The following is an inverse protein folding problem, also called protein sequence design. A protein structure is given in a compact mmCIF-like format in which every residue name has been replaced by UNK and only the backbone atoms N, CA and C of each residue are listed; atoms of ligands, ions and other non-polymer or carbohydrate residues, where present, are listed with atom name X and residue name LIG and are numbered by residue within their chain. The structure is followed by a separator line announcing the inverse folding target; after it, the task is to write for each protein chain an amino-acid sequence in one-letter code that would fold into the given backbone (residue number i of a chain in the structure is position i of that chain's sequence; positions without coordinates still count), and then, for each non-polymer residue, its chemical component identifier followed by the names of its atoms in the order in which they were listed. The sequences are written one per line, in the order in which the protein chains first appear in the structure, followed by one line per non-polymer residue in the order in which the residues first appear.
data_IF_231635603131
#
_entry.id   IF_231635603131
#
_cell.length_a   1.000
_cell.length_b   1.000
_cell.length_c   1.000
_cell.angle_alpha   90.00
_cell.angle_beta   90.00
_cell.angle_gamma   90.00
#
_symmetry.space_group_name_H-M   'P 1'
#
loop_
_entity.id
_entity.type
_entity.pdbx_description
1 polymer ?
#
# COMPACT_ATOMS: atom_id res chain seq x y z
N UNK A 1 -13.45 -43.45 29.73
CA UNK A 1 -14.21 -41.92 29.23
C UNK A 1 -13.48 -41.15 28.49
N UNK A 2 -13.59 -41.07 26.80
CA UNK A 2 -12.84 -40.30 25.70
C UNK A 2 -13.04 -39.01 26.46
N UNK A 3 -12.16 -37.72 26.84
CA UNK A 3 -12.25 -36.46 26.61
C UNK A 3 -12.37 -36.37 25.84
N UNK A 4 -13.33 -35.65 24.71
CA UNK A 4 -13.60 -34.63 23.55
C UNK A 4 -13.46 -33.53 23.85
N UNK A 5 -11.89 -33.16 23.86
CA UNK A 5 -11.28 -32.03 24.05
C UNK A 5 -11.67 -30.86 22.57
N UNK A 6 -13.00 -30.32 23.30
CA UNK A 6 -13.86 -29.38 22.60
C UNK A 6 -12.79 -28.48 21.79
N UNK A 7 -12.28 -28.32 20.76
CA UNK A 7 -11.06 -27.29 20.64
C UNK A 7 -11.79 -26.05 20.84
N UNK A 8 -11.23 -25.58 22.09
CA UNK A 8 -11.66 -24.11 22.15
C UNK A 8 -11.27 -23.53 21.20
N UNK A 9 -12.08 -22.26 20.28
CA UNK A 9 -11.88 -21.18 19.72
C UNK A 9 -10.66 -20.51 20.07
N UNK A 10 -9.71 -20.33 19.14
CA UNK A 10 -8.56 -18.89 19.63
C UNK A 10 -9.23 -17.96 20.41
N UNK A 11 -8.82 -17.12 21.30
CA UNK A 11 -9.27 -16.03 21.20
C UNK A 11 -8.78 -14.52 20.26
N UNK A 12 -9.91 -14.12 20.48
CA UNK A 12 -9.88 -13.34 18.51
C UNK A 12 -9.17 -11.95 19.12
N UNK A 13 -8.22 -11.33 18.15
CA UNK A 13 -7.24 -9.93 18.04
C UNK A 13 -8.38 -8.58 18.69
N UNK A 14 -8.01 -7.52 18.86
CA UNK A 14 -8.73 -6.42 19.01
C UNK A 14 -8.28 -5.33 18.40
N UNK A 15 -9.23 -4.10 17.86
CA UNK A 15 -9.22 -3.00 17.26
C UNK A 15 -7.66 -3.38 16.06
N UNK A 16 -8.15 -4.34 14.79
CA UNK A 16 -7.18 -4.41 14.06
C UNK A 16 -7.45 -2.95 13.20
N UNK A 17 -6.25 -2.54 12.73
CA UNK A 17 -6.11 -1.10 11.68
C UNK A 17 -5.22 -1.20 10.52
N UNK A 18 -5.62 -0.37 9.60
CA UNK A 18 -4.70 -0.32 8.37
C UNK A 18 -4.86 0.93 7.88
N UNK A 19 -2.93 1.13 7.74
CA UNK A 19 -2.85 2.50 7.25
C UNK A 19 -1.93 2.41 5.87
N UNK A 20 -2.63 2.79 4.63
CA UNK A 20 -2.30 2.37 3.42
C UNK A 20 -0.88 3.29 3.21
N UNK A 21 0.33 3.32 2.64
CA UNK A 21 0.91 4.14 2.30
C UNK A 21 1.69 3.81 1.25
N UNK A 22 1.19 3.12 -0.13
CA UNK A 22 0.77 3.07 -0.83
C UNK A 22 0.03 4.28 -1.59
N UNK A 23 0.65 5.22 -2.45
CA UNK A 23 0.44 6.01 -3.26
C UNK A 23 -0.37 5.93 -5.13
N UNK A 24 -0.19 4.57 -5.30
CA UNK A 24 -0.89 4.35 -6.75
C UNK A 24 -2.39 3.78 -6.79
N UNK A 25 -3.31 4.54 -6.86
CA UNK A 25 -4.68 3.93 -6.96
C UNK A 25 -4.96 2.37 -7.22
N UNK A 26 -5.38 1.88 -6.19
CA UNK A 26 -6.12 0.59 -6.06
C UNK A 26 -4.85 -0.68 -6.18
N UNK A 27 -4.02 0.03 -5.38
CA UNK A 27 -2.51 -1.08 -5.00
C UNK A 27 -2.78 0.24 -3.08
N UNK A 28 -2.36 -1.31 -3.35
CA UNK A 28 -2.01 -1.07 -1.13
C UNK A 28 -0.70 -1.10 -0.21
N UNK A 29 -0.50 -0.65 0.11
CA UNK A 29 1.02 -1.17 1.07
C UNK A 29 1.29 -0.32 2.53
N UNK A 30 1.35 -0.75 3.33
CA UNK A 30 1.88 -0.83 4.63
C UNK A 30 1.54 -1.41 5.67
N UNK A 31 1.72 -0.58 6.68
CA UNK A 31 1.26 -1.64 8.33
C UNK A 31 -0.17 -1.89 8.00
N UNK A 32 -0.53 -3.39 8.27
CA UNK A 32 -1.44 -3.51 9.41
C UNK A 32 -1.15 -4.31 10.90
N UNK A 33 -1.91 -3.43 11.99
CA UNK A 33 -1.37 -3.78 12.91
C UNK A 33 -3.17 -3.90 13.88
N UNK A 34 -2.41 -4.51 15.04
CA UNK A 34 -3.73 -5.00 16.19
C UNK A 34 -3.08 -5.00 17.55
N UNK A 35 -4.33 -5.00 18.33
CA UNK A 35 -4.45 -5.46 19.46
C UNK A 35 -4.15 -7.09 19.98
N UNK A 36 -3.11 -7.65 20.56
CA UNK A 36 -3.55 -8.96 20.74
C UNK A 36 -4.34 -9.28 21.68
N UNK A 37 -5.09 -10.18 21.92
CA UNK A 37 -6.29 -10.44 23.43
C UNK A 37 -5.79 -10.88 24.35
N UNK A 38 -5.82 -10.18 25.46
CA UNK A 38 -5.43 -10.48 26.71
C UNK A 38 -5.22 -11.80 27.71
N UNK A 39 -5.73 -12.96 26.81
CA UNK A 39 -4.89 -13.97 27.00
C UNK A 39 -4.46 -15.00 25.66
N UNK A 40 -3.88 -15.37 25.00
CA UNK A 40 -2.86 -15.67 24.45
C UNK A 40 -2.78 -17.37 24.49
N UNK A 41 -3.53 -18.06 25.44
CA UNK A 41 -2.86 -19.44 25.50
C UNK A 41 -4.22 -20.01 23.99
N UNK A 42 -3.45 -20.84 23.94
CA UNK A 42 -3.73 -21.72 22.68
C UNK A 42 -3.45 -20.85 21.45
N UNK A 43 -2.86 -19.50 21.04
CA UNK A 43 -2.74 -18.60 19.85
C UNK A 43 -1.18 -19.52 19.36
N UNK A 44 -0.78 -20.25 18.74
CA UNK A 44 0.25 -20.24 18.14
C UNK A 44 0.74 -19.03 16.65
N UNK A 45 -0.50 -18.02 16.35
CA UNK A 45 0.08 -17.56 15.25
C UNK A 45 -1.22 -16.67 14.87
N UNK A 46 -0.82 -15.71 13.87
CA UNK A 46 -2.28 -14.69 13.36
C UNK A 46 -1.97 -14.64 12.15
N UNK A 47 -2.84 -15.01 11.22
CA UNK A 47 -2.49 -14.69 9.59
C UNK A 47 -3.95 -13.78 9.25
N UNK A 48 -3.20 -13.12 8.28
CA UNK A 48 -3.38 -11.78 7.98
C UNK A 48 -4.32 -11.72 6.70
N UNK A 49 -5.09 -11.92 6.16
CA UNK A 49 -5.23 -11.34 4.87
C UNK A 49 -6.16 -10.34 4.08
N UNK A 50 -6.69 -10.96 2.95
CA UNK A 50 -7.73 -9.64 2.13
C UNK A 50 -8.60 -10.14 2.55
N UNK A 51 -10.19 -9.55 2.17
CA UNK A 51 -11.45 -10.39 2.68
C UNK A 51 -12.43 -9.22 1.41
N UNK A 52 -13.35 -9.88 1.14
CA UNK A 52 -14.92 -8.99 0.59
C UNK A 52 -15.86 -8.35 1.19
N UNK A 53 -15.70 -8.92 2.42
CA UNK A 53 -16.73 -8.46 3.88
C UNK A 53 -16.00 -9.26 5.10
N UNK A 54 -16.71 -8.22 6.13
CA UNK A 54 -16.20 -9.02 7.88
C UNK A 54 -16.12 -9.93 8.46
N UNK A 55 -16.65 -11.07 7.58
CA UNK A 55 -16.87 -12.71 8.01
C UNK A 55 -15.48 -13.17 7.31
N UNK A 56 -14.91 -12.41 6.99
CA UNK A 56 -13.91 -13.02 5.51
C UNK A 56 -13.76 -13.79 4.39
N UNK A 57 -15.18 -13.23 3.57
CA UNK A 57 -15.52 -13.93 1.98
C UNK A 57 -13.99 -13.87 1.59
N UNK A 58 -14.36 -15.04 0.99
CA UNK A 58 -13.33 -14.67 -0.58
C UNK A 58 -11.40 -14.37 0.25
N UNK A 59 -11.32 -14.88 1.45
CA UNK A 59 -10.38 -14.62 2.00
C UNK A 59 -8.54 -14.76 0.87
N UNK A 60 -8.10 -14.15 1.25
CA UNK A 60 -6.72 -14.02 0.50
C UNK A 60 -5.68 -13.70 1.26
N UNK A 61 -5.17 -14.59 1.57
CA UNK A 61 -3.70 -14.94 2.66
C UNK A 61 -2.21 -13.83 2.50
N UNK A 62 -2.24 -12.81 3.27
CA UNK A 62 -1.19 -11.79 3.10
C UNK A 62 0.04 -12.54 3.31
N UNK A 63 0.01 -13.63 5.01
CA UNK A 63 0.73 -13.82 5.50
C UNK A 63 0.92 -14.38 7.14
N UNK A 64 1.17 -15.34 7.24
CA UNK A 64 1.22 -15.48 8.75
C UNK A 64 2.42 -14.69 9.70
N UNK A 65 2.17 -13.93 11.46
CA UNK A 65 3.01 -14.08 12.31
C UNK A 65 3.07 -14.72 14.18
N UNK A 66 4.04 -15.21 14.32
CA UNK A 66 4.02 -15.75 14.94
C UNK A 66 3.07 -15.26 16.66
N UNK A 67 2.47 -15.81 17.57
CA UNK A 67 2.02 -15.34 18.60
C UNK A 67 3.29 -14.36 19.79
N UNK A 68 2.92 -13.20 19.72
CA UNK A 68 3.80 -12.13 20.51
C UNK A 68 3.85 -11.21 19.21
N UNK A 69 3.44 -10.78 17.98
CA UNK A 69 3.72 -10.42 16.93
C UNK A 69 2.22 -9.62 17.36
N UNK A 70 2.22 -8.14 16.53
CA UNK A 70 1.25 -7.16 16.85
C UNK A 70 0.73 -6.57 15.08
N UNK A 71 1.74 -6.74 14.29
CA UNK A 71 1.59 -6.35 13.13
C UNK A 71 2.34 -6.99 11.93
N UNK A 72 1.91 -7.06 10.62
CA UNK A 72 2.12 -7.22 9.59
C UNK A 72 2.10 -6.25 8.63
N UNK A 73 3.44 -6.15 7.58
CA UNK A 73 4.12 -5.05 6.91
C UNK A 73 3.35 -5.58 5.49
N UNK A 74 2.37 -5.05 4.79
CA UNK A 74 1.89 -5.59 3.31
C UNK A 74 3.17 -4.67 2.48
N UNK A 75 3.82 -5.37 1.76
CA UNK A 75 4.63 -5.10 0.50
C UNK A 75 3.73 -4.12 -0.06
N UNK A 76 4.27 -3.01 -1.19
CA UNK A 76 3.53 -1.81 -1.94
C UNK A 76 3.37 -2.90 -3.38
N UNK A 77 2.69 -2.44 -3.57
CA UNK A 77 2.11 -2.75 -5.23
C UNK A 77 0.92 -3.78 -4.88
N UNK A 78 0.51 -3.68 -3.85
CA UNK A 78 -0.92 -5.42 -3.48
C UNK A 78 -1.86 -4.57 -4.64
N UNK A 79 -2.34 -5.04 -4.96
CA UNK A 79 -3.92 -4.76 -6.09
C UNK A 79 -4.77 -5.46 -4.98
N UNK A 80 -5.91 -3.83 -5.01
CA UNK A 80 -7.00 -4.04 -4.35
C UNK A 80 -8.35 -5.35 -4.43
N UNK A 81 -8.27 -5.07 -5.88
CA UNK A 81 -9.09 -5.91 -6.36
C UNK A 81 -10.77 -5.55 -5.89
N UNK A 82 -11.18 -6.92 -5.70
CA UNK A 82 -12.93 -6.24 -4.86
C UNK A 82 -12.67 -6.36 -3.40
N UNK A 83 -11.55 -6.80 -2.99
CA UNK A 83 -11.41 -6.27 -1.39
C UNK A 83 -11.51 -5.19 -0.80
N UNK A 84 -12.34 -5.18 0.75
CA UNK A 84 -13.03 -4.09 1.08
C UNK A 84 -12.63 -4.53 2.61
N UNK A 85 -11.99 -5.20 2.90
CA UNK A 85 -11.34 -5.71 4.57
C UNK A 85 -10.03 -6.31 4.77
N UNK A 86 -9.28 -5.75 5.29
CA UNK A 86 -8.13 -6.93 6.52
C UNK A 86 -8.62 -7.64 7.29
N UNK A 87 -9.07 -8.63 7.36
CA UNK A 87 -9.05 -9.55 8.38
C UNK A 87 -7.67 -10.48 8.76
N UNK A 88 -8.03 -10.76 10.05
CA UNK A 88 -7.22 -11.09 10.77
C UNK A 88 -7.64 -12.59 11.82
N UNK A 89 -7.09 -14.05 11.38
CA UNK A 89 -7.54 -14.79 12.09
C UNK A 89 -6.79 -15.29 13.33
N UNK A 90 -7.02 -15.52 14.34
CA UNK A 90 -5.61 -16.43 14.93
C UNK A 90 -6.02 -17.94 15.29
N UNK A 91 -4.84 -18.37 14.93
CA UNK A 91 -4.10 -20.17 14.69
C UNK A 91 -3.81 -20.55 16.23
N UNK A 92 -4.18 -21.96 16.35
CA UNK A 92 -4.21 -22.54 17.57
C UNK A 92 -2.98 -23.89 16.93
N UNK A 93 -2.36 -23.81 16.03
CA UNK A 93 -1.29 -24.64 15.49
C UNK A 93 -2.15 -25.63 14.25
N UNK A 94 -3.18 -25.96 14.45
CA UNK A 94 -3.81 -27.10 13.76
C UNK A 94 -5.19 -26.08 12.89
N UNK A 95 -5.76 -24.76 13.20
CA UNK A 95 -7.14 -24.12 12.55
C UNK A 95 -6.82 -22.82 12.90
N UNK A 96 -7.30 -22.47 11.75
CA UNK A 96 -8.19 -20.54 12.24
C UNK A 96 -8.90 -20.89 13.15
N UNK A 97 -9.18 -19.82 13.62
CA UNK A 97 -11.28 -19.18 14.40
C UNK A 97 -11.74 -19.10 12.69
N UNK A 98 -13.52 -19.93 13.26
CA UNK A 98 -14.22 -19.23 12.16
C UNK A 98 -14.64 -18.33 12.23
N UNK A 99 -14.31 -16.85 12.80
CA UNK A 99 -14.63 -15.91 12.40
C UNK A 99 -13.53 -14.94 12.60
N UNK A 100 -13.03 -13.39 11.75
CA UNK A 100 -11.61 -12.89 11.91
C UNK A 100 -12.52 -11.39 13.00
N UNK A 101 -11.15 -11.17 13.09
CA UNK A 101 -11.61 -9.47 13.37
C UNK A 101 -10.87 -9.15 11.90
N UNK A 102 -11.61 -7.48 11.78
CA UNK A 102 -11.98 -7.33 10.52
C UNK A 102 -11.41 -5.71 10.65
N UNK A 103 -10.88 -5.19 9.67
CA UNK A 103 -10.99 -3.26 9.47
C UNK A 103 -11.28 -3.59 8.38
N UNK A 104 -11.64 -2.31 7.72
CA UNK A 104 -12.24 -1.77 6.17
C UNK A 104 -10.78 -1.31 6.29
N UNK A 105 -10.51 -1.50 4.54
CA UNK A 105 -9.83 -1.13 3.38
C UNK A 105 -10.03 0.39 3.34
N UNK A 106 -8.88 1.08 3.34
CA UNK A 106 -8.73 2.50 2.40
C UNK A 106 -8.11 2.58 1.89
N UNK A 107 -7.98 2.67 0.30
CA UNK A 107 -7.02 3.15 -0.70
C UNK A 107 -6.62 4.15 -0.93
N UNK A 108 -5.09 4.79 -0.50
CA UNK A 108 -4.48 6.20 -0.20
C UNK A 108 -3.67 6.37 -2.45
N UNK A 109 -4.20 7.21 -2.88
CA UNK A 109 -4.03 7.37 -3.80
C UNK A 109 -3.64 8.85 -4.22
N UNK A 110 -2.23 9.28 -4.69
CA UNK A 110 -2.21 10.49 -4.85
C UNK A 110 -0.92 10.99 -6.25
N UNK A 111 -2.02 11.16 -7.68
CA UNK A 111 -1.56 11.55 -8.66
C UNK A 111 -1.14 12.62 -8.87
N UNK A 112 -0.10 13.48 -9.79
CA UNK A 112 0.20 14.83 -10.22
C UNK A 112 -0.72 14.31 -11.53
N UNK A 113 -1.02 15.94 -11.74
CA UNK A 113 -1.75 16.04 -13.25
C UNK A 113 -1.57 17.51 -13.58
N UNK A 114 -2.06 17.65 -15.05
CA UNK A 114 -1.87 18.53 -16.00
C UNK A 114 -0.24 18.87 -16.14
N UNK A 115 0.08 17.87 -16.02
CA UNK A 115 2.16 17.75 -16.41
C UNK A 115 2.17 18.50 -17.72
N UNK A 116 3.07 19.61 -17.62
CA UNK A 116 3.00 20.40 -18.93
C UNK A 116 4.57 20.58 -19.08
N UNK A 117 5.23 20.53 -20.52
CA UNK A 117 6.60 21.16 -20.65
C UNK A 117 6.34 22.59 -21.35
N UNK A 118 7.10 23.47 -20.80
CA UNK A 118 7.54 24.69 -22.44
C UNK A 118 8.61 24.40 -22.05
N UNK A 119 8.67 24.31 -23.46
CA UNK A 119 10.31 24.15 -24.32
C UNK A 119 10.74 25.18 -24.75
N UNK A 120 11.74 25.65 -24.14
CA UNK A 120 12.34 26.72 -24.11
C UNK A 120 13.49 26.95 -24.95
N UNK A 121 14.32 25.94 -25.12
CA UNK A 121 15.44 25.32 -26.38
C UNK A 121 14.78 25.62 -27.84
N UNK A 122 15.98 26.39 -28.63
CA UNK A 122 15.85 26.49 -29.64
C UNK A 122 16.41 25.79 -31.28
N UNK A 123 16.54 24.71 -30.76
CA UNK A 123 17.08 23.76 -31.44
C UNK A 123 16.20 22.73 -31.69
N UNK A 124 15.97 22.06 -32.80
CA UNK A 124 14.71 21.43 -33.22
C UNK A 124 14.76 19.41 -32.24
N UNK A 125 16.21 18.98 -32.29
CA UNK A 125 16.54 17.75 -31.09
C UNK A 125 16.44 17.86 -29.52
N UNK A 126 16.25 19.13 -28.95
CA UNK A 126 16.85 19.39 -27.83
C UNK A 126 15.35 19.73 -26.92
N UNK A 127 15.30 19.94 -25.75
CA UNK A 127 14.69 20.34 -24.88
C UNK A 127 15.24 20.67 -23.88
N UNK A 128 14.14 22.11 -23.40
CA UNK A 128 15.06 22.59 -21.90
C UNK A 128 13.69 23.34 -21.92
N UNK A 129 13.89 24.15 -20.38
CA UNK A 129 12.67 24.54 -19.39
C UNK A 129 12.25 23.96 -18.64
N UNK A 130 10.79 23.98 -17.76
CA UNK A 130 10.50 23.87 -16.76
C UNK A 130 9.22 22.49 -17.28
N UNK A 131 9.63 21.42 -16.66
CA UNK A 131 8.13 20.73 -16.37
C UNK A 131 7.40 20.84 -15.38
N UNK A 132 6.46 21.33 -15.36
CA UNK A 132 5.38 21.79 -14.03
C UNK A 132 4.23 21.11 -13.94
N UNK A 133 3.63 20.72 -13.02
CA UNK A 133 2.40 19.59 -12.78
C UNK A 133 1.84 20.41 -11.48
N UNK A 134 0.20 19.85 -11.75
CA UNK A 134 -0.95 20.22 -10.33
C UNK A 134 -0.30 19.32 -9.73
N UNK A 135 -0.47 19.39 -8.30
CA UNK A 135 -0.03 18.04 -7.06
C UNK A 135 -1.40 17.52 -7.09
N UNK A 136 -1.58 16.40 -6.39
CA UNK A 136 -2.93 15.79 -6.14
C UNK A 136 -3.15 16.45 -5.06
N UNK A 137 -4.92 16.07 -5.16
CA UNK A 137 -5.76 16.99 -4.22
C UNK A 137 -5.57 16.58 -2.52
N UNK A 138 -5.25 15.32 -2.48
CA UNK A 138 -4.04 15.38 -1.08
C UNK A 138 -3.22 14.60 -1.02
N UNK A 139 -2.16 15.46 -0.85
CA UNK A 139 -0.75 15.19 -0.91
C UNK A 139 0.15 14.67 0.29
N UNK A 140 -1.28 14.11 1.56
CA UNK A 140 -0.74 14.22 2.47
C UNK A 140 0.41 13.19 3.04
N UNK A 141 0.26 12.08 2.06
CA UNK A 141 1.61 10.98 2.33
C UNK A 141 2.75 11.21 1.52
N UNK A 142 2.65 12.12 0.43
CA UNK A 142 3.59 12.99 -0.68
C UNK A 142 4.92 12.94 -0.08
N UNK A 143 5.90 12.70 -0.14
CA UNK A 143 7.30 13.31 0.35
C UNK A 143 8.07 14.03 -0.46
N UNK A 144 8.31 13.75 -1.93
CA UNK A 144 9.15 14.29 -3.32
C UNK A 144 7.86 13.43 -4.26
N UNK A 145 8.92 14.55 -5.23
CA UNK A 145 8.02 13.99 -6.63
C UNK A 145 9.45 14.30 -7.23
N UNK A 146 9.36 12.79 -8.56
CA UNK A 146 10.36 12.47 -9.57
C UNK A 146 10.11 12.68 -11.00
N UNK A 147 10.32 13.62 -10.90
CA UNK A 147 10.66 13.68 -12.74
C UNK A 147 11.39 12.90 -13.92
N UNK A 148 10.37 12.53 -14.95
CA UNK A 148 11.24 11.57 -15.71
C UNK A 148 10.96 11.99 -17.44
N UNK A 149 11.35 12.22 -18.24
CA UNK A 149 11.39 11.85 -19.94
C UNK A 149 10.90 10.32 -19.76
N UNK A 150 9.78 10.29 -20.88
CA UNK A 150 9.78 8.68 -21.26
C UNK A 150 9.50 8.44 -22.76
N UNK A 151 9.82 7.65 -23.82
CA UNK A 151 9.97 7.27 -24.65
C UNK A 151 7.93 6.84 -25.13
N UNK A 152 7.62 6.76 -24.00
CA UNK A 152 5.61 6.22 -24.40
C UNK A 152 5.48 6.54 -23.29
N UNK A 153 3.54 6.55 -23.17
CA UNK A 153 3.21 6.96 -21.61
C UNK A 153 3.03 5.98 -20.89
N UNK A 154 3.66 4.59 -20.83
CA UNK A 154 3.67 3.92 -19.77
C UNK A 154 4.90 3.85 -19.07
N UNK A 155 5.74 5.18 -19.05
CA UNK A 155 7.33 5.25 -18.56
C UNK A 155 8.29 4.47 -19.27
N UNK A 156 8.46 4.06 -20.18
CA UNK A 156 9.34 2.75 -21.26
C UNK A 156 10.56 4.26 -21.12
N UNK A 157 11.57 3.62 -21.19
CA UNK A 157 12.96 4.10 -21.59
C UNK A 157 13.11 5.58 -20.66
N UNK A 158 12.85 5.32 -19.47
CA UNK A 158 12.62 6.73 -18.45
C UNK A 158 14.27 6.93 -18.35
N UNK A 159 13.81 8.58 -18.66
CA UNK A 159 14.95 9.35 -17.69
C UNK A 159 14.80 10.34 -16.68
N UNK A 160 15.45 10.18 -15.58
CA UNK A 160 15.34 11.31 -14.53
C UNK A 160 15.78 12.54 -15.12
N UNK A 161 14.76 13.42 -14.95
CA UNK A 161 14.90 14.69 -15.01
C UNK A 161 15.04 15.53 -13.73
N UNK A 162 16.94 16.05 -13.74
CA UNK A 162 17.31 16.63 -12.18
C UNK A 162 17.31 15.66 -11.56
N UNK A 163 17.14 15.89 -9.83
CA UNK A 163 16.54 15.18 -8.65
C UNK A 163 15.46 15.01 -8.38
N UNK A 164 14.72 14.40 -7.80
CA UNK A 164 13.58 14.75 -6.88
C UNK A 164 13.62 15.93 -5.67
N UNK A 165 11.95 16.37 -6.03
CA UNK A 165 12.17 17.71 -5.70
C UNK A 165 10.98 17.82 -4.18
N UNK A 166 11.28 18.22 -3.50
CA UNK A 166 10.20 18.24 -2.36
C UNK A 166 8.55 18.22 -2.36
N UNK A 167 8.15 17.63 -1.75
CA UNK A 167 6.12 18.20 -1.76
C UNK A 167 5.95 19.23 -1.47
N UNK A 168 4.90 20.31 -2.28
CA UNK A 168 4.85 21.70 -2.43
C UNK A 168 5.19 22.64 -3.16
N UNK A 169 6.51 21.29 -4.45
CA UNK A 169 6.63 22.08 -5.59
C UNK A 169 5.79 21.38 -6.28
N UNK A 170 5.84 22.67 -7.45
CA UNK A 170 4.49 22.45 -8.90
C UNK A 170 5.74 22.34 -10.04
N UNK A 171 7.01 22.31 -9.85
CA UNK A 171 7.86 22.65 -11.06
C UNK A 171 9.20 21.66 -11.16
N UNK A 172 9.86 21.07 -12.01
CA UNK A 172 11.66 20.68 -11.86
C UNK A 172 12.00 21.44 -13.55
N UNK A 173 13.25 21.70 -12.76
CA UNK A 173 14.05 21.86 -14.32
C UNK A 173 14.43 21.54 -15.04
N UNK A 174 14.34 21.14 -16.54
CA UNK A 174 14.72 20.20 -17.36
C UNK A 174 16.19 21.22 -17.76
N UNK A 175 17.21 20.61 -17.95
CA UNK A 175 18.42 21.55 -18.16
C UNK A 175 18.20 21.71 -20.20
N UNK A 176 19.06 23.27 -20.53
CA UNK A 176 18.74 23.00 -21.88
C UNK A 176 19.87 22.22 -22.49
N UNK A 177 19.30 21.90 -23.96
CA UNK A 177 20.36 21.37 -24.74
C UNK A 177 20.17 19.59 -24.47
N UNK A 178 18.98 19.07 -23.93
CA UNK A 178 18.59 18.10 -23.57
C UNK A 178 18.22 17.01 -24.55
N UNK A 179 19.25 16.39 -25.22
CA UNK A 179 19.00 15.51 -26.41
C UNK A 179 17.94 14.39 -26.23
N UNK A 180 17.04 14.05 -27.52
CA UNK A 180 15.74 13.11 -27.62
C UNK A 180 15.69 12.37 -28.60
#
# INVERSE_FOLDING_TARGET
SAHLAVHATPPSVLAPQFTDLDLDSGELGGPVTWTAPANTTGVAAYSVGLATDVAGSSFSAMGDVPVGTNALGLPADVGIGSFTHIVIYSIDGLSAQSSPAAAVLSDSAATAADIALVDLDLDDTELGGDVTWQPPGDATLVTEYSVFLSTNAYGAGRSQVGGPVAVGTTSASLAPDTSI
#
